data_IF_662295778827
#
_entry.id   IF_662295778827
#
_cell.length_a   1.000
_cell.length_b   1.000
_cell.length_c   1.000
_cell.angle_alpha   90.00
_cell.angle_beta   90.00
_cell.angle_gamma   90.00
#
_symmetry.space_group_name_H-M   'P 1'
#
loop_
_entity.id
_entity.type
_entity.pdbx_description
1 polymer ?
#
# COMPACT_ATOMS: atom_id res chain seq x y z
N UNK A 1 -17.20 30.74 -31.89
CA UNK A 1 -17.25 30.63 -30.49
C UNK A 1 -16.63 28.74 -30.53
N UNK A 2 -15.59 28.69 -29.60
CA UNK A 2 -15.53 27.32 -29.20
C UNK A 2 -16.20 26.60 -28.68
N UNK A 3 -16.88 25.72 -29.12
CA UNK A 3 -17.96 24.65 -28.66
C UNK A 3 -17.41 23.96 -27.03
N UNK A 4 -16.22 23.87 -27.14
CA UNK A 4 -15.79 23.19 -25.78
C UNK A 4 -15.79 24.27 -24.57
N UNK A 5 -15.81 25.41 -24.87
CA UNK A 5 -15.92 26.23 -23.77
C UNK A 5 -17.35 26.25 -23.05
N UNK A 6 -18.52 26.16 -23.91
CA UNK A 6 -19.64 25.99 -23.13
C UNK A 6 -19.67 24.62 -22.49
N UNK A 7 -19.03 23.27 -23.10
CA UNK A 7 -19.60 22.14 -22.40
C UNK A 7 -18.64 21.58 -20.75
N UNK A 8 -19.28 21.24 -19.95
CA UNK A 8 -18.33 20.48 -18.87
C UNK A 8 -18.63 18.74 -18.65
N UNK A 9 -17.41 18.86 -18.96
CA UNK A 9 -17.59 17.17 -19.14
C UNK A 9 -17.32 16.43 -17.54
N UNK A 10 -17.15 15.37 -17.61
CA UNK A 10 -17.20 14.85 -16.18
C UNK A 10 -15.68 14.21 -15.89
N UNK A 11 -15.84 13.46 -14.79
CA UNK A 11 -14.36 13.29 -13.79
C UNK A 11 -13.62 12.10 -14.89
N UNK A 12 -12.38 13.13 -15.07
CA UNK A 12 -11.21 11.80 -16.37
C UNK A 12 -11.90 12.29 -17.68
N UNK A 13 -12.77 12.85 -17.97
CA UNK A 13 -13.19 13.00 -19.36
C UNK A 13 -12.61 14.77 -20.21
N UNK A 14 -12.11 14.28 -21.29
CA UNK A 14 -11.69 14.97 -22.28
C UNK A 14 -12.90 15.77 -23.08
N UNK A 15 -12.91 17.19 -23.57
CA UNK A 15 -13.63 17.49 -24.56
C UNK A 15 -13.19 17.38 -25.81
N UNK A 16 -13.75 16.90 -27.10
CA UNK A 16 -13.34 16.93 -28.09
C UNK A 16 -14.57 17.51 -29.26
N UNK A 17 -14.30 18.04 -30.48
CA UNK A 17 -14.98 18.23 -31.42
C UNK A 17 -14.98 17.51 -32.20
N UNK A 18 -16.05 17.26 -32.56
CA UNK A 18 -16.32 15.79 -34.28
C UNK A 18 -16.35 16.79 -35.16
N UNK A 19 -16.43 15.82 -36.12
CA UNK A 19 -16.49 16.67 -38.16
C UNK A 19 -18.22 16.93 -38.54
N UNK A 20 -18.82 18.07 -37.23
CA UNK A 20 -20.01 18.54 -37.60
C UNK A 20 -19.76 19.61 -36.60
N UNK A 21 -18.62 19.63 -35.59
CA UNK A 21 -18.33 21.06 -35.11
C UNK A 21 -19.18 21.12 -33.83
N UNK A 22 -19.77 19.63 -33.33
CA UNK A 22 -20.54 19.42 -32.10
C UNK A 22 -19.38 19.01 -30.69
N UNK A 23 -19.24 19.94 -29.80
CA UNK A 23 -18.64 19.41 -28.53
C UNK A 23 -19.29 18.06 -27.81
N UNK A 24 -17.93 17.11 -27.90
CA UNK A 24 -18.79 15.87 -26.90
C UNK A 24 -17.26 15.56 -25.86
N UNK A 25 -17.75 14.93 -24.64
CA UNK A 25 -17.08 14.78 -23.76
C UNK A 25 -16.50 13.04 -23.86
N UNK A 26 -15.77 12.86 -24.00
CA UNK A 26 -14.78 11.82 -24.06
C UNK A 26 -13.87 10.93 -23.28
N UNK A 27 -13.68 9.65 -22.77
CA UNK A 27 -12.85 9.69 -21.98
C UNK A 27 -11.36 9.45 -22.96
N UNK A 28 -10.39 9.31 -22.40
CA UNK A 28 -8.90 9.40 -22.80
C UNK A 28 -8.85 8.09 -23.96
N UNK A 29 -8.49 8.53 -25.19
CA UNK A 29 -8.75 6.79 -25.73
C UNK A 29 -6.98 5.98 -25.69
N UNK A 30 -6.35 7.09 -25.85
CA UNK A 30 -4.62 6.34 -25.78
C UNK A 30 -3.85 6.40 -24.39
N UNK A 31 -3.07 5.75 -23.94
CA UNK A 31 -2.00 6.29 -23.34
C UNK A 31 -0.69 5.50 -23.17
N UNK A 32 0.13 6.20 -22.54
CA UNK A 32 1.62 6.00 -23.45
C UNK A 32 1.61 4.55 -23.02
N UNK A 33 2.71 3.72 -23.72
CA UNK A 33 3.22 2.62 -23.70
C UNK A 33 4.19 2.51 -22.25
N UNK A 34 4.66 3.48 -21.68
CA UNK A 34 4.74 3.40 -20.03
C UNK A 34 4.37 2.72 -19.43
N UNK A 35 5.52 1.17 -18.70
CA UNK A 35 5.11 0.36 -17.62
C UNK A 35 5.21 1.24 -16.51
N UNK A 36 4.60 2.11 -15.87
CA UNK A 36 4.83 2.21 -14.36
C UNK A 36 3.74 1.98 -13.38
N UNK A 37 3.74 0.30 -12.80
CA UNK A 37 2.47 -0.02 -12.34
C UNK A 37 1.72 0.50 -11.29
N UNK A 38 0.37 0.48 -10.87
CA UNK A 38 -0.02 1.52 -9.59
C UNK A 38 -1.51 0.15 -9.05
N UNK A 39 -1.89 0.22 -8.04
CA UNK A 39 -2.87 -0.88 -7.51
C UNK A 39 -4.01 0.87 -7.19
N UNK A 40 -5.01 0.15 -8.04
CA UNK A 40 -6.21 0.82 -7.90
C UNK A 40 -6.90 0.92 -6.56
N UNK A 41 -7.58 1.68 -5.89
CA UNK A 41 -8.33 1.77 -4.57
C UNK A 41 -9.75 0.38 -5.06
N UNK A 42 -9.99 0.17 -6.09
CA UNK A 42 -10.72 -1.50 -6.61
C UNK A 42 -9.96 -2.71 -6.30
N UNK A 43 -8.69 -2.28 -5.59
CA UNK A 43 -7.82 -4.02 -5.88
C UNK A 43 -7.27 -4.18 -7.19
N UNK A 44 -7.77 -3.39 -8.20
CA UNK A 44 -6.70 -3.83 -9.48
C UNK A 44 -5.44 -3.26 -9.60
N UNK A 45 -4.46 -4.16 -10.52
CA UNK A 45 -3.53 -3.54 -11.04
C UNK A 45 -3.47 -2.87 -12.29
N UNK A 46 -3.31 -1.90 -12.52
CA UNK A 46 -3.07 -0.76 -13.81
C UNK A 46 -1.42 -0.43 -13.90
N UNK A 47 -1.43 -0.72 -15.69
CA UNK A 47 -0.14 -0.86 -15.83
C UNK A 47 0.33 0.54 -16.16
N UNK A 48 -0.18 1.56 -15.70
CA UNK A 48 0.26 2.81 -15.31
C UNK A 48 -1.34 3.62 -14.78
N UNK A 49 -0.46 5.13 -14.50
CA UNK A 49 -1.71 5.61 -13.85
C UNK A 49 -2.42 6.18 -15.00
N UNK A 50 -2.32 6.53 -16.42
CA UNK A 50 -2.68 6.89 -17.49
C UNK A 50 -4.20 5.75 -17.97
N UNK A 51 -4.05 4.45 -17.75
CA UNK A 51 -4.87 3.59 -17.75
C UNK A 51 -6.13 3.13 -16.56
N UNK A 52 -5.28 3.63 -15.61
CA UNK A 52 -6.26 3.56 -14.35
C UNK A 52 -7.08 4.87 -14.66
N UNK A 53 -7.09 5.66 -14.87
CA UNK A 53 -7.75 7.49 -15.20
C UNK A 53 -8.62 6.94 -16.49
N UNK A 54 -8.05 6.28 -17.78
CA UNK A 54 -8.93 5.81 -18.62
C UNK A 54 -10.12 4.96 -18.03
N UNK A 55 -9.70 3.40 -17.72
CA UNK A 55 -10.26 2.84 -16.98
C UNK A 55 -11.95 3.15 -15.89
N UNK A 56 -10.92 3.97 -15.25
CA UNK A 56 -12.05 4.68 -14.28
C UNK A 56 -13.00 5.77 -15.17
N UNK A 57 -13.16 5.99 -16.12
CA UNK A 57 -13.66 7.20 -17.47
C UNK A 57 -14.30 5.97 -17.82
N UNK A 58 -14.28 5.10 -18.10
CA UNK A 58 -15.21 3.99 -19.26
C UNK A 58 -16.34 3.31 -18.68
N UNK A 59 -15.63 3.32 -17.22
CA UNK A 59 -16.70 2.03 -16.52
C UNK A 59 -17.56 3.12 -15.44
N UNK A 60 -16.96 4.60 -15.63
CA UNK A 60 -17.99 5.43 -14.87
C UNK A 60 -18.01 4.78 -13.18
N UNK A 61 -16.69 5.17 -12.82
CA UNK A 61 -16.20 4.61 -11.21
C UNK A 61 -15.22 5.69 -10.69
N UNK A 62 -15.50 6.01 -9.53
CA UNK A 62 -14.48 6.91 -8.89
C UNK A 62 -13.00 5.54 -8.44
N UNK A 63 -12.32 5.50 -9.18
CA UNK A 63 -11.33 4.70 -8.87
C UNK A 63 -9.70 6.17 -8.61
N UNK A 64 -9.15 5.37 -7.75
CA UNK A 64 -8.09 6.30 -7.37
C UNK A 64 -7.17 5.16 -7.24
N UNK A 65 -5.38 6.04 -7.03
CA UNK A 65 -4.81 5.61 -6.54
C UNK A 65 -4.82 5.17 -5.74
N UNK A 66 -4.31 3.83 -4.87
CA UNK A 66 -3.95 3.15 -3.62
C UNK A 66 -2.62 3.19 -3.20
N UNK A 67 -1.89 2.89 -4.17
CA UNK A 67 -0.29 2.93 -4.04
C UNK A 67 0.31 2.74 -5.51
N UNK A 68 1.76 3.11 -5.89
CA UNK A 68 2.38 2.86 -6.55
C UNK A 68 3.08 1.91 -6.26
N UNK A 69 2.77 0.64 -7.38
CA UNK A 69 3.26 -0.48 -7.77
C UNK A 69 2.01 -1.64 -7.97
N UNK A 70 2.22 -2.77 -8.08
CA UNK A 70 0.66 -4.09 -8.61
C UNK A 70 0.70 -3.99 -7.43
N UNK A 71 -0.39 -4.32 -7.18
CA UNK A 71 -2.10 -4.71 -6.27
C UNK A 71 -1.47 -6.51 -6.07
N UNK A 72 -1.30 -6.95 -4.76
CA UNK A 72 -0.66 -8.46 -4.34
C UNK A 72 1.14 -8.66 -4.36
N UNK A 73 1.38 -7.47 -5.14
CA UNK A 73 3.21 -7.65 -5.16
C UNK A 73 2.82 -6.93 -3.19
N UNK A 74 2.97 -7.74 -2.36
CA UNK A 74 2.86 -7.69 -0.82
C UNK A 74 3.29 -6.00 -0.65
N UNK A 75 2.08 -5.11 0.15
CA UNK A 75 2.42 -3.49 0.48
C UNK A 75 3.58 -3.11 0.82
N UNK A 76 3.68 -1.77 1.46
CA UNK A 76 4.95 -1.49 2.19
C UNK A 76 5.86 -2.34 2.74
N UNK A 77 4.93 -3.06 3.70
CA UNK A 77 5.41 -4.11 4.45
C UNK A 77 6.11 -5.19 4.04
N UNK A 78 5.90 -5.20 2.38
CA UNK A 78 6.63 -6.52 1.67
C UNK A 78 8.06 -6.55 1.88
N UNK A 79 8.46 -4.66 1.49
CA UNK A 79 9.83 -4.42 0.89
C UNK A 79 10.03 -3.86 2.34
N UNK A 80 9.66 -3.20 3.66
CA UNK A 80 9.91 -2.32 4.49
C UNK A 80 9.83 -3.71 5.83
N UNK A 81 11.14 -4.30 5.92
CA UNK A 81 11.38 -5.23 7.33
C UNK A 81 11.47 -3.95 8.75
N UNK A 82 10.56 -4.54 9.50
CA UNK A 82 10.80 -3.99 10.78
C UNK A 82 11.99 -3.99 11.77
N UNK A 83 13.04 -3.34 11.99
CA UNK A 83 13.89 -3.61 13.09
C UNK A 83 13.15 -3.79 14.42
N UNK A 84 14.21 -4.35 15.72
CA UNK A 84 14.23 -4.62 16.65
C UNK A 84 13.01 -5.98 17.24
N UNK A 85 12.34 -6.72 16.72
CA UNK A 85 11.35 -7.60 16.62
C UNK A 85 10.19 -6.80 16.29
N UNK A 86 10.04 -5.66 15.70
CA UNK A 86 8.81 -4.95 15.53
C UNK A 86 7.37 -5.31 14.07
N UNK A 87 6.48 -5.46 14.39
CA UNK A 87 5.66 -6.09 13.26
C UNK A 87 5.29 -5.13 12.51
N UNK A 88 5.32 -5.55 10.87
CA UNK A 88 5.32 -4.14 9.85
C UNK A 88 3.60 -4.55 9.68
N UNK A 89 3.02 -3.11 9.85
CA UNK A 89 1.31 -2.63 9.56
C UNK A 89 1.58 -1.79 8.43
N UNK A 90 0.68 -2.26 7.77
CA UNK A 90 -0.12 -1.07 6.56
C UNK A 90 -0.95 -0.12 6.90
N UNK A 91 -0.44 1.55 7.04
CA UNK A 91 -1.73 2.25 7.66
C UNK A 91 -1.39 3.53 6.42
N UNK A 92 -2.84 3.60 6.02
CA UNK A 92 -2.67 4.71 4.86
C UNK A 92 -1.29 4.59 3.52
N UNK A 93 -1.53 2.89 3.32
CA UNK A 93 -0.84 3.05 2.22
C UNK A 93 0.93 2.96 2.40
N UNK A 94 1.36 3.19 3.59
CA UNK A 94 2.80 3.15 4.47
C UNK A 94 2.95 2.18 5.54
N UNK A 95 4.60 1.99 5.24
CA UNK A 95 4.62 0.64 6.14
C UNK A 95 4.91 1.22 7.39
N UNK A 96 4.62 0.74 8.91
CA UNK A 96 4.24 1.20 9.98
C UNK A 96 4.73 0.25 11.11
N UNK A 97 5.99 0.16 11.80
CA UNK A 97 6.68 -0.49 12.66
C UNK A 97 5.18 -0.55 14.55
N UNK A 98 4.94 -1.17 14.94
CA UNK A 98 4.13 -1.49 15.90
C UNK A 98 4.93 -2.68 16.57
N UNK A 99 4.98 -2.86 18.20
CA UNK A 99 5.55 -3.60 18.89
C UNK A 99 4.08 -4.73 18.48
N UNK A 100 4.49 -6.23 19.13
CA UNK A 100 4.01 -7.17 19.13
C UNK A 100 2.91 -7.74 19.99
N UNK A 101 1.85 -7.11 20.21
CA UNK A 101 0.39 -7.90 21.04
C UNK A 101 0.97 -9.25 21.48
N UNK A 102 1.36 -9.54 22.70
CA UNK A 102 1.62 -11.06 23.10
C UNK A 102 0.38 -11.57 24.56
N UNK A 103 -0.22 -12.78 23.71
CA UNK A 103 -1.14 -13.52 24.94
C UNK A 103 -0.03 -13.67 26.14
N UNK A 104 -1.12 -14.66 26.39
CA UNK A 104 -1.22 -15.43 27.79
C UNK A 104 -0.06 -16.58 27.73
N UNK A 105 0.73 -16.75 26.35
CA UNK A 105 1.77 -17.54 26.67
C UNK A 105 2.33 -17.70 27.48
N UNK A 106 2.84 -19.15 28.35
CA UNK A 106 3.99 -18.98 29.10
C UNK A 106 5.20 -20.38 28.41
N UNK A 107 6.32 -19.78 27.63
CA UNK A 107 6.93 -20.60 26.96
C UNK A 107 7.98 -20.12 27.12
N UNK A 108 8.72 -20.10 28.24
CA UNK A 108 10.21 -19.12 28.61
C UNK A 108 11.31 -19.39 27.52
N UNK A 109 11.93 -18.11 27.48
CA UNK A 109 12.99 -18.44 26.78
C UNK A 109 14.43 -17.27 27.41
N UNK A 110 15.02 -17.70 27.21
CA UNK A 110 16.56 -17.15 27.74
C UNK A 110 17.01 -16.15 27.03
N UNK A 111 17.35 -14.79 26.95
CA UNK A 111 17.99 -13.90 26.17
C UNK A 111 19.45 -13.44 26.35
N UNK A 112 20.28 -13.02 25.30
CA UNK A 112 21.53 -12.79 25.29
C UNK A 112 21.84 -11.73 26.70
N UNK A 113 21.07 -11.02 26.95
CA UNK A 113 20.73 -9.97 28.20
C UNK A 113 20.92 -11.24 29.58
N UNK A 114 21.02 -12.41 29.79
CA UNK A 114 20.51 -13.48 30.76
C UNK A 114 19.07 -13.03 31.59
N UNK A 115 18.77 -12.56 30.61
CA UNK A 115 16.58 -12.38 31.50
C UNK A 115 16.09 -13.77 30.77
N UNK A 116 15.30 -14.12 31.94
CA UNK A 116 14.64 -15.15 31.00
C UNK A 116 12.85 -14.09 31.14
N UNK A 117 12.41 -14.45 29.53
CA UNK A 117 11.49 -13.87 29.20
C UNK A 117 9.95 -15.04 29.19
N UNK A 118 9.07 -14.06 28.89
CA UNK A 118 8.10 -15.38 29.69
C UNK A 118 7.28 -15.98 27.69
N UNK A 119 8.18 -15.66 26.85
CA UNK A 119 7.98 -16.00 25.65
C UNK A 119 8.42 -15.36 24.51
N UNK A 120 8.51 -15.63 23.59
CA UNK A 120 9.72 -15.43 22.53
C UNK A 120 9.00 -14.40 21.92
N UNK A 121 7.69 -13.88 21.93
CA UNK A 121 6.75 -12.50 21.53
C UNK A 121 7.60 -11.80 22.65
N UNK A 122 7.25 -12.35 24.09
CA UNK A 122 7.78 -11.23 25.19
C UNK A 122 8.77 -10.50 25.30
N UNK A 123 10.21 -11.70 24.47
CA UNK A 123 11.54 -11.56 24.27
C UNK A 123 11.61 -10.19 23.20
N UNK A 124 10.63 -10.53 21.92
CA UNK A 124 10.91 -9.46 20.44
C UNK A 124 9.97 -8.44 21.12
N UNK A 125 8.60 -8.45 21.58
CA UNK A 125 8.02 -6.64 22.38
C UNK A 125 8.86 -6.10 23.11
N UNK A 126 9.82 -6.83 23.87
CA UNK A 126 10.83 -6.18 24.96
C UNK A 126 12.26 -5.25 23.99
N UNK A 127 12.64 -6.15 22.93
CA UNK A 127 13.89 -5.47 22.06
C UNK A 127 12.85 -4.77 21.20
N UNK A 128 11.74 -4.32 20.60
CA UNK A 128 10.69 -3.60 20.39
C UNK A 128 10.52 -2.17 20.78
N UNK A 129 10.23 -2.29 22.23
CA UNK A 129 10.05 -0.69 23.31
C UNK A 129 10.96 -0.61 23.24
N UNK A 130 12.25 -1.37 23.75
CA UNK A 130 14.12 -1.02 24.03
C UNK A 130 14.26 0.01 23.17
N UNK A 131 14.15 -0.56 21.66
CA UNK A 131 15.22 -0.49 20.63
C UNK A 131 16.68 -1.07 20.92
N UNK A 132 16.41 -2.14 21.74
CA UNK A 132 17.67 -3.38 22.18
C UNK A 132 18.10 -3.90 20.99
N UNK A 133 19.01 -4.50 20.96
CA UNK A 133 19.20 -5.97 20.37
C UNK A 133 19.38 -7.04 21.16
N UNK A 134 18.30 -7.49 21.81
CA UNK A 134 18.70 -8.92 22.95
C UNK A 134 18.26 -10.19 21.42
N UNK A 135 19.36 -11.08 21.71
CA UNK A 135 18.89 -12.27 20.63
C UNK A 135 18.14 -13.30 21.69
N UNK A 136 17.44 -14.14 21.12
CA UNK A 136 17.22 -15.45 21.95
C UNK A 136 18.33 -16.30 22.07
N UNK A 137 19.28 -16.78 23.12
CA UNK A 137 20.10 -17.79 23.42
C UNK A 137 19.81 -19.50 23.21
N UNK A 138 18.51 -19.29 24.59
CA UNK A 138 18.32 -21.18 23.96
C UNK A 138 16.35 -20.73 24.65
N UNK A 139 15.88 -21.61 24.29
CA UNK A 139 14.11 -22.16 24.46
C UNK A 139 13.78 -22.64 25.91
N UNK A 140 14.45 -22.33 26.69
CA UNK A 140 13.83 -21.95 28.32
C UNK A 140 14.90 -21.50 29.37
N UNK A 141 14.46 -21.09 30.38
CA UNK A 141 15.08 -20.33 31.50
C UNK A 141 16.53 -20.06 31.55
N UNK A 142 16.95 -18.74 31.47
CA UNK A 142 18.12 -18.83 32.50
C UNK A 142 18.48 -19.19 33.71
#
# INVERSE_FOLDING_TARGET
>A
VNPCGAVRCGSGQGCVVNQYGVATCRCRRWCPPVVTPVCGSDGTTYDSRCHLERDACLRQRSITVAFVGSCGAGGPCEKYKCEYGGVCVERYGQAECECPECGGEYQPVCGGDRRTYHSSCRLARHVCLTTTHVELLHHDPC
#
